data_IF_137344686125
#
_entry.id   IF_137344686125
#
_cell.length_a   1.000
_cell.length_b   1.000
_cell.length_c   1.000
_cell.angle_alpha   90.00
_cell.angle_beta   90.00
_cell.angle_gamma   90.00
#
_symmetry.space_group_name_H-M   'P 1'
#
loop_
_entity.id
_entity.type
_entity.pdbx_description
1 polymer ?
#
# COMPACT_ATOMS: atom_id res chain seq x y z
N UNK A 1 -8.69 -7.34 25.41
CA UNK A 1 -8.85 -6.19 25.40
C UNK A 1 -8.38 -5.23 24.94
N UNK A 2 -9.64 -4.01 23.71
CA UNK A 2 -8.83 -3.28 23.10
C UNK A 2 -8.70 -1.87 23.70
N UNK A 3 -7.59 -0.91 23.32
CA UNK A 3 -7.34 -0.15 24.19
C UNK A 3 -6.87 1.12 23.18
N UNK A 4 -7.77 1.91 23.03
CA UNK A 4 -7.84 3.08 22.13
C UNK A 4 -6.53 4.28 22.29
N UNK A 5 -5.27 4.65 21.12
CA UNK A 5 -4.24 5.21 21.25
C UNK A 5 -4.42 6.97 21.32
N UNK A 6 -4.13 7.58 22.13
CA UNK A 6 -3.65 9.00 21.37
C UNK A 6 -3.17 9.14 19.91
N UNK A 7 -3.66 10.01 19.02
CA UNK A 7 -3.27 9.50 17.55
C UNK A 7 -3.82 11.10 17.23
N UNK A 8 -2.83 11.21 16.48
CA UNK A 8 -2.63 12.67 15.38
C UNK A 8 -3.17 11.83 13.81
N UNK A 9 -3.85 13.08 13.36
CA UNK A 9 -3.95 12.80 11.59
C UNK A 9 -2.90 12.47 11.26
N UNK A 10 -2.29 11.19 10.20
CA UNK A 10 -1.85 11.14 9.43
C UNK A 10 -1.43 12.69 8.61
N UNK A 11 -0.56 12.85 7.89
CA UNK A 11 -0.46 13.97 6.65
C UNK A 11 0.69 13.50 5.64
N UNK A 12 1.34 12.45 5.97
CA UNK A 12 2.07 11.83 4.75
C UNK A 12 1.33 10.54 4.01
N UNK A 13 1.37 10.10 3.36
CA UNK A 13 1.25 8.85 2.61
C UNK A 13 -0.04 8.07 2.68
N UNK A 14 -0.72 9.12 2.87
CA UNK A 14 -2.30 8.90 3.13
C UNK A 14 -2.79 8.83 1.22
N UNK A 15 -3.48 7.79 1.30
CA UNK A 15 -4.02 7.28 0.08
C UNK A 15 -5.74 7.36 -0.29
N UNK A 16 -6.27 7.06 0.95
CA UNK A 16 -7.59 7.47 0.76
C UNK A 16 -8.13 8.45 2.28
N UNK A 17 -9.00 8.71 2.59
CA UNK A 17 -9.60 9.48 3.68
C UNK A 17 -11.49 9.51 3.90
N UNK A 18 -11.67 8.56 4.48
CA UNK A 18 -13.54 8.30 4.88
C UNK A 18 -13.53 9.40 6.25
N UNK A 19 -14.66 9.69 6.03
CA UNK A 19 -15.09 10.29 7.58
C UNK A 19 -16.39 9.92 7.39
N UNK A 20 -16.63 10.03 9.12
CA UNK A 20 -17.95 9.66 9.55
C UNK A 20 -18.10 8.12 9.76
N UNK A 21 -17.05 7.70 9.29
CA UNK A 21 -16.80 6.43 9.21
C UNK A 21 -17.30 5.59 10.83
N UNK A 22 -18.26 4.68 11.21
CA UNK A 22 -18.54 4.10 12.60
C UNK A 22 -17.80 2.76 12.74
N UNK A 23 -16.98 2.93 13.44
CA UNK A 23 -15.67 1.83 13.87
C UNK A 23 -16.39 0.59 15.19
N UNK A 24 -16.10 -0.68 14.79
CA UNK A 24 -16.76 -0.98 16.13
C UNK A 24 -15.87 -2.13 16.16
N UNK A 25 -15.75 -2.82 17.17
CA UNK A 25 -14.59 -3.74 17.45
C UNK A 25 -15.26 -4.70 18.23
N UNK A 26 -15.26 -6.04 17.42
CA UNK A 26 -16.25 -7.33 17.85
C UNK A 26 -17.82 -6.73 17.47
N UNK A 27 -18.46 -6.73 18.66
CA UNK A 27 -19.60 -5.59 19.04
C UNK A 27 -19.70 -4.96 19.32
N UNK A 28 -18.95 -4.13 20.09
CA UNK A 28 -19.15 -2.90 20.73
C UNK A 28 -18.96 -1.86 19.92
N UNK A 29 -19.69 -0.87 19.98
CA UNK A 29 -19.33 0.29 19.07
C UNK A 29 -18.54 1.81 19.99
N UNK A 30 -17.36 1.64 19.29
CA UNK A 30 -16.48 2.50 19.46
C UNK A 30 -16.88 3.81 19.05
N UNK A 31 -17.47 4.29 18.63
CA UNK A 31 -18.14 5.68 17.73
C UNK A 31 -18.38 5.77 16.54
N UNK A 32 -17.61 7.15 16.43
CA UNK A 32 -18.00 8.02 14.97
C UNK A 32 -16.50 8.56 14.80
N UNK A 33 -15.81 8.46 13.30
CA UNK A 33 -14.58 9.17 13.79
C UNK A 33 -14.16 9.39 11.94
N UNK A 34 -12.93 9.15 11.56
CA UNK A 34 -12.48 9.64 10.40
C UNK A 34 -11.32 8.40 10.00
N UNK A 35 -11.60 7.63 9.04
CA UNK A 35 -10.66 6.43 8.64
C UNK A 35 -9.46 7.26 7.42
N UNK A 36 -8.33 7.01 7.64
CA UNK A 36 -7.52 6.70 7.19
C UNK A 36 -6.72 6.16 6.43
N UNK A 37 -6.67 5.38 5.12
CA UNK A 37 -6.00 4.50 4.37
C UNK A 37 -4.44 5.41 4.20
N UNK A 38 -3.59 4.16 4.50
CA UNK A 38 -1.83 4.76 4.13
C UNK A 38 -1.65 3.54 3.18
N UNK A 39 -0.19 3.61 2.70
CA UNK A 39 0.18 2.33 2.20
C UNK A 39 0.71 1.18 3.09
N UNK A 40 1.29 1.47 4.20
CA UNK A 40 1.26 0.58 5.25
C UNK A 40 0.27 0.38 6.44
N UNK A 41 -0.93 1.50 6.70
CA UNK A 41 -1.46 1.18 8.15
C UNK A 41 -2.96 1.73 7.65
N UNK A 42 -4.00 1.50 8.07
CA UNK A 42 -5.28 1.80 8.33
C UNK A 42 -5.31 2.33 9.84
N UNK A 43 -5.54 3.32 9.58
CA UNK A 43 -6.00 4.32 11.16
C UNK A 43 -6.93 5.18 10.93
N UNK A 44 -7.76 4.91 12.34
CA UNK A 44 -9.10 5.42 12.80
C UNK A 44 -9.34 6.48 13.69
N UNK A 45 -9.11 7.41 13.75
CA UNK A 45 -9.77 8.65 14.72
C UNK A 45 -11.05 8.87 15.18
N UNK A 46 -11.52 9.09 16.49
CA UNK A 46 -12.29 9.90 16.39
C UNK A 46 -12.04 11.27 16.73
N UNK A 47 -12.73 12.42 16.21
CA UNK A 47 -12.04 13.88 15.50
C UNK A 47 -12.21 14.53 17.37
N UNK A 48 -13.37 14.05 17.93
CA UNK A 48 -13.29 15.41 19.43
C UNK A 48 -12.66 14.68 20.45
N UNK A 49 -12.49 13.16 20.51
CA UNK A 49 -11.74 12.44 21.78
C UNK A 49 -10.06 12.13 21.53
N UNK A 50 -9.42 12.49 20.27
CA UNK A 50 -8.57 12.02 19.67
C UNK A 50 -8.10 10.73 20.30
N UNK A 51 -8.35 10.01 20.25
CA UNK A 51 -8.74 8.48 20.40
C UNK A 51 -8.95 7.53 18.93
N UNK A 52 -7.98 6.91 18.87
CA UNK A 52 -8.04 5.75 17.41
C UNK A 52 -7.00 4.55 18.30
N UNK A 53 -7.42 3.93 16.76
CA UNK A 53 -6.38 2.96 16.20
C UNK A 53 -5.67 2.64 15.19
N UNK A 54 -4.66 1.77 14.97
CA UNK A 54 -3.82 1.66 14.31
C UNK A 54 -3.84 0.30 14.02
N UNK A 55 -4.15 0.00 12.48
CA UNK A 55 -3.84 -1.05 11.93
C UNK A 55 -3.16 -1.43 11.34
N UNK A 56 -1.46 -2.10 11.50
CA UNK A 56 -0.91 -2.21 10.26
C UNK A 56 -1.50 -3.21 9.40
N UNK A 57 -0.55 -2.94 8.01
CA UNK A 57 -1.74 -3.78 6.66
C UNK A 57 -1.61 -5.14 6.96
N UNK A 58 0.08 -5.99 7.59
CA UNK A 58 0.45 -7.30 7.80
C UNK A 58 -0.13 -7.60 8.69
N UNK A 59 -0.72 -6.90 9.87
CA UNK A 59 -1.87 -7.69 10.63
C UNK A 59 -3.38 -7.89 9.95
N UNK A 60 -3.82 -7.23 8.93
CA UNK A 60 -5.34 -7.32 8.42
C UNK A 60 -5.16 -8.69 8.06
N UNK A 61 -5.62 -10.17 8.58
CA UNK A 61 -5.58 -11.29 8.42
C UNK A 61 -6.91 -11.85 7.35
N UNK A 62 -8.23 -11.02 7.02
CA UNK A 62 -8.81 -10.98 5.91
C UNK A 62 -9.83 -9.31 5.98
N UNK A 63 -9.81 -9.47 5.08
CA UNK A 63 -10.54 -8.00 5.01
C UNK A 63 -11.73 -8.19 3.70
N UNK A 64 -13.25 -7.94 4.14
CA UNK A 64 -14.36 -8.12 3.18
C UNK A 64 -15.55 -7.11 2.89
N UNK A 65 -15.73 -6.25 2.42
CA UNK A 65 -17.06 -5.85 2.33
C UNK A 65 -18.34 -6.63 2.15
N UNK A 66 -18.84 -5.89 3.02
CA UNK A 66 -19.93 -6.79 3.56
C UNK A 66 -21.61 -5.61 2.85
N UNK A 67 -21.86 -6.28 2.06
CA UNK A 67 -23.31 -5.13 1.85
C UNK A 67 -24.54 -5.68 2.28
N UNK A 68 -24.54 -6.56 3.31
CA UNK A 68 -26.04 -7.08 4.14
C UNK A 68 -26.68 -6.48 5.02
N UNK A 69 -27.66 -5.97 4.47
CA UNK A 69 -28.34 -4.82 5.45
C UNK A 69 -29.00 -5.44 6.58
N UNK A 70 -28.96 -6.75 7.12
CA UNK A 70 -29.75 -7.40 7.68
C UNK A 70 -28.55 -6.99 9.58
N UNK A 71 -27.39 -7.03 9.49
CA UNK A 71 -26.43 -6.72 10.54
C UNK A 71 -26.12 -5.06 10.51
N UNK A 72 -25.95 -4.52 9.05
CA UNK A 72 -25.55 -3.32 8.99
C UNK A 72 -26.55 -2.43 7.83
N UNK A 73 -26.74 -0.91 7.96
CA UNK A 73 -27.80 -0.95 7.34
C UNK A 73 -27.63 -0.53 5.86
N UNK A 74 -26.05 0.17 5.89
CA UNK A 74 -25.15 0.29 4.74
C UNK A 74 -23.62 -0.34 4.69
N UNK A 75 -23.27 -0.34 3.46
CA UNK A 75 -22.00 -0.80 3.00
C UNK A 75 -20.70 -1.19 4.12
N UNK A 76 -20.43 -2.19 4.53
CA UNK A 76 -19.16 -1.87 5.37
C UNK A 76 -18.40 -3.03 5.43
N UNK A 77 -17.00 -2.51 5.80
CA UNK A 77 -15.52 -3.26 5.52
C UNK A 77 -15.57 -4.29 7.30
N UNK A 78 -15.55 -5.31 6.94
CA UNK A 78 -15.00 -5.69 8.18
C UNK A 78 -13.22 -6.61 7.73
N UNK A 79 -12.61 -6.73 9.09
CA UNK A 79 -11.58 -6.85 8.74
C UNK A 79 -11.17 -7.63 9.98
N UNK A 80 -10.95 -8.87 10.04
CA UNK A 80 -9.91 -9.85 11.05
C UNK A 80 -8.80 -9.64 11.26
N UNK A 81 -8.18 -9.11 12.15
CA UNK A 81 -6.76 -8.86 12.39
C UNK A 81 -6.05 -9.87 13.50
N UNK A 82 -4.39 -10.21 13.18
CA UNK A 82 -3.80 -11.22 14.54
C UNK A 82 -2.87 -9.96 15.07
N UNK A 83 -3.64 -9.54 16.32
CA UNK A 83 -2.80 -9.08 17.50
C UNK A 83 -1.79 -9.97 18.14
N UNK A 84 -0.41 -10.86 17.16
CA UNK A 84 -0.08 -12.00 17.81
C UNK A 84 1.02 -11.20 17.90
N UNK A 85 2.05 -10.70 18.99
CA UNK A 85 3.16 -10.16 19.33
C UNK A 85 4.07 -10.44 18.10
N UNK A 86 4.05 -11.90 17.90
CA UNK A 86 4.96 -12.41 16.49
C UNK A 86 5.03 -10.99 15.53
N UNK A 87 3.63 -11.29 14.51
CA UNK A 87 3.25 -10.05 13.29
C UNK A 87 3.58 -8.97 13.53
N UNK A 88 3.18 -8.12 15.01
CA UNK A 88 3.48 -6.49 15.17
C UNK A 88 5.18 -6.45 15.64
N UNK A 89 5.92 -7.15 15.95
CA UNK A 89 7.68 -7.25 15.93
C UNK A 89 7.98 -7.23 15.02
N UNK A 90 7.87 -8.55 14.17
CA UNK A 90 7.88 -8.60 12.59
C UNK A 90 7.90 -7.32 11.90
N UNK A 91 6.52 -6.58 11.76
CA UNK A 91 6.01 -5.89 11.11
C UNK A 91 6.95 -4.21 11.57
N UNK A 92 7.42 -4.33 12.91
CA UNK A 92 8.55 -3.00 13.37
C UNK A 92 9.75 -3.13 13.03
N UNK A 93 9.94 -4.42 12.90
CA UNK A 93 11.36 -4.59 12.42
C UNK A 93 11.97 -4.09 11.17
N UNK A 94 11.02 -5.11 10.04
CA UNK A 94 10.83 -4.43 8.62
C UNK A 94 10.49 -3.08 8.47
N UNK A 95 9.53 -2.28 8.90
CA UNK A 95 9.82 -0.75 9.02
C UNK A 95 10.87 -0.12 9.23
N UNK A 96 11.38 -0.71 10.02
CA UNK A 96 12.82 -0.07 10.81
C UNK A 96 13.83 -0.24 9.90
N UNK A 97 14.26 -1.81 9.16
CA UNK A 97 15.01 -1.82 8.35
C UNK A 97 14.70 -0.94 6.83
N UNK A 98 13.80 -0.79 6.47
CA UNK A 98 13.13 0.31 4.66
C UNK A 98 13.62 1.47 5.21
N UNK A 99 13.85 2.07 6.27
CA UNK A 99 14.32 3.34 6.65
C UNK A 99 15.41 3.58 6.38
N UNK A 100 15.87 2.29 6.37
CA UNK A 100 17.57 2.66 6.70
C UNK A 100 17.98 1.94 5.19
N UNK A 101 17.89 2.09 3.54
CA UNK A 101 17.92 1.83 2.43
C UNK A 101 16.87 2.72 2.17
N UNK A 102 17.10 4.18 1.58
CA UNK A 102 16.47 5.19 0.35
C UNK A 102 16.63 4.48 -0.65
N UNK A 103 15.57 4.39 -1.33
CA UNK A 103 15.90 4.17 -3.10
C UNK A 103 17.08 4.33 -3.76
N UNK A 104 18.13 4.81 -4.20
CA UNK A 104 19.04 5.08 -4.84
C UNK A 104 17.85 5.49 -5.99
N UNK A 105 18.15 6.89 -6.17
CA UNK A 105 17.94 7.93 -7.04
C UNK A 105 18.30 7.13 -8.92
N UNK A 106 16.72 7.02 -9.14
CA UNK A 106 16.51 6.37 -10.62
C UNK A 106 18.14 7.08 -11.57
N UNK A 107 18.79 6.25 -11.86
CA UNK A 107 19.59 6.94 -13.10
C UNK A 107 18.74 6.63 -13.97
N UNK A 108 18.68 7.72 -14.95
CA UNK A 108 18.30 8.04 -16.44
C UNK A 108 18.78 6.76 -17.30
N UNK A 109 18.04 5.75 -17.39
CA UNK A 109 18.58 4.84 -18.49
C UNK A 109 18.21 5.52 -20.01
N UNK A 110 19.16 6.15 -20.31
CA UNK A 110 19.52 6.23 -21.75
C UNK A 110 20.29 5.30 -22.60
N UNK A 111 19.11 4.20 -23.00
CA UNK A 111 19.40 3.15 -23.27
C UNK A 111 19.06 3.47 -24.77
N UNK A 112 20.41 3.59 -25.97
CA UNK A 112 20.42 3.73 -27.44
C UNK A 112 20.44 2.73 -27.78
N UNK A 113 19.12 2.11 -27.99
CA UNK A 113 18.89 0.43 -28.60
C UNK A 113 18.97 0.92 -30.05
N UNK A 114 20.44 0.92 -30.94
CA UNK A 114 20.58 0.39 -32.25
C UNK A 114 19.89 -0.61 -32.54
N UNK A 115 19.00 -0.68 -33.54
CA UNK A 115 18.11 -1.68 -34.05
C UNK A 115 18.71 -2.32 -34.45
N UNK A 116 19.63 -3.59 -34.82
CA UNK A 116 20.05 -4.56 -35.92
C UNK A 116 19.17 -4.80 -36.65
N UNK A 117 18.47 -4.48 -37.69
CA UNK A 117 17.61 -5.25 -38.41
C UNK A 117 17.80 -6.24 -39.49
N UNK A 118 17.66 -7.37 -38.67
CA UNK A 118 17.76 -8.68 -39.59
C UNK A 118 17.09 -8.34 -41.02
N UNK A 119 17.53 -9.60 -42.50
CA UNK A 119 16.77 -9.66 -43.29
C UNK A 119 15.87 -10.74 -43.26
N UNK A 120 15.04 -10.69 -43.84
CA UNK A 120 14.02 -11.89 -43.75
C UNK A 120 14.67 -13.36 -43.54
N UNK A 121 15.63 -13.42 -43.93
CA UNK A 121 16.31 -14.75 -43.88
C UNK A 121 17.37 -14.94 -43.12
N UNK A 122 17.61 -14.14 -41.76
CA UNK A 122 18.31 -14.52 -41.12
C UNK A 122 20.25 -14.55 -41.27
N UNK A 123 20.18 -14.04 -41.79
CA UNK A 123 22.04 -13.16 -42.21
C UNK A 123 22.18 -12.01 -42.21
N UNK A 124 23.32 -11.55 -41.04
CA UNK A 124 24.14 -10.26 -41.60
C UNK A 124 24.33 -10.00 -42.14
N UNK A 125 24.11 -8.88 -42.77
CA UNK A 125 24.26 -8.08 -44.08
C UNK A 125 26.41 -8.26 -43.87
N UNK A 126 26.95 -8.76 -44.70
CA UNK A 126 28.02 -8.20 -44.67
C UNK A 126 28.28 -7.23 -45.76
N UNK A 127 28.25 -6.05 -45.43
CA UNK A 127 29.05 -4.66 -46.26
C UNK A 127 30.11 -5.20 -46.64
N UNK A 128 30.50 -6.01 -47.72
CA UNK A 128 31.61 -6.26 -48.61
C UNK A 128 32.09 -5.24 -49.14
N UNK A 129 32.89 -4.36 -49.08
CA UNK A 129 33.24 -3.45 -50.13
C UNK A 129 33.58 -3.35 -50.97
N UNK A 130 33.07 -2.83 -52.40
CA UNK A 130 33.26 -2.98 -53.90
C UNK A 130 33.08 -1.77 -54.48
N UNK A 131 34.44 -0.77 -54.33
CA UNK A 131 35.08 0.16 -55.32
C UNK A 131 33.96 -0.13 -56.38
N UNK A 132 33.61 1.50 -57.44
CA UNK A 132 33.99 1.86 -58.91
C UNK A 132 33.21 2.47 -59.48
N UNK A 133 34.09 3.96 -59.79
CA UNK A 133 33.45 4.53 -60.78
C UNK A 133 32.13 4.62 -61.62
N UNK A 134 31.79 5.72 -62.04
CA UNK A 134 31.31 6.49 -62.78
C UNK A 134 30.74 7.33 -62.89
#
# INVERSE_FOLDING_TARGET
MLVLQDLDEPTENVMATENMVVAYWERDCLGQGNLFLTDRQMIWINPTSRKGLRLPVPSIVVHAVSASNESFPEPCLFTLIDTSKAVQDLFATLNKCQELNPEPEEMSEDDNYEDEEYNENGELGNDEEMNGDH
#
